data_IF_614678779856
#
_entry.id   IF_614678779856
#
_cell.length_a   1.000
_cell.length_b   1.000
_cell.length_c   1.000
_cell.angle_alpha   90.00
_cell.angle_beta   90.00
_cell.angle_gamma   90.00
#
_symmetry.space_group_name_H-M   'P 1'
#
loop_
_entity.id
_entity.type
_entity.pdbx_description
1 polymer ?
#
# COMPACT_ATOMS: atom_id res chain seq x y z
N UNK A 1 -7.15 -5.02 -13.74
CA UNK A 1 -6.35 -3.92 -13.19
C UNK A 1 -6.08 -2.74 -14.15
N UNK A 2 -4.30 -3.31 -14.69
CA UNK A 2 -3.63 -2.62 -15.49
C UNK A 2 -4.37 -1.87 -16.62
N UNK A 3 -5.20 -2.50 -17.60
CA UNK A 3 -5.91 -3.08 -18.86
C UNK A 3 -6.83 -1.28 -18.66
N UNK A 4 -7.40 -1.07 -17.46
CA UNK A 4 -8.63 -0.38 -17.05
C UNK A 4 -7.80 0.93 -16.13
N UNK A 5 -6.77 1.03 -16.17
CA UNK A 5 -5.87 2.12 -15.23
C UNK A 5 -5.18 2.54 -16.54
N UNK A 6 -4.68 1.89 -17.55
CA UNK A 6 -3.76 2.53 -18.63
C UNK A 6 -4.08 3.96 -19.47
N UNK A 7 -5.38 4.27 -19.42
CA UNK A 7 -5.75 5.66 -19.85
C UNK A 7 -5.65 6.90 -19.05
N UNK A 8 -5.25 6.21 -17.90
CA UNK A 8 -4.89 7.20 -16.83
C UNK A 8 -3.63 7.49 -16.68
N UNK A 9 -2.44 6.70 -17.97
CA UNK A 9 -1.35 7.35 -17.24
C UNK A 9 -0.30 6.53 -16.03
N UNK A 10 -1.21 5.27 -15.90
CA UNK A 10 -0.75 4.86 -14.47
C UNK A 10 0.47 4.04 -14.19
N UNK A 11 1.04 4.29 -12.96
CA UNK A 11 2.54 3.05 -12.98
C UNK A 11 1.58 1.89 -11.56
N UNK A 12 2.13 0.78 -11.61
CA UNK A 12 1.64 -0.08 -10.52
C UNK A 12 3.27 -0.62 -9.73
N UNK A 13 3.30 0.24 -8.63
CA UNK A 13 4.18 -0.21 -7.49
C UNK A 13 3.74 -1.69 -6.87
N UNK A 14 2.66 -1.87 -6.82
CA UNK A 14 2.24 -3.18 -6.09
C UNK A 14 2.99 -4.24 -6.26
N UNK A 15 3.54 -4.89 -5.09
CA UNK A 15 4.60 -6.41 -4.70
C UNK A 15 3.94 -6.95 -4.31
N UNK A 16 3.55 -8.56 -4.69
CA UNK A 16 2.66 -9.49 -3.91
C UNK A 16 3.64 -10.04 -2.49
N UNK A 17 2.85 -10.01 -2.05
CA UNK A 17 3.36 -10.38 -0.05
C UNK A 17 3.68 -9.98 0.70
N UNK A 18 4.21 -8.42 0.01
CA UNK A 18 4.43 -6.92 0.79
C UNK A 18 3.76 -6.72 1.71
N UNK A 19 4.14 -6.74 2.71
CA UNK A 19 3.53 -5.50 4.10
C UNK A 19 3.96 -4.22 4.57
N UNK A 20 2.78 -3.75 5.30
CA UNK A 20 3.26 -2.20 5.59
C UNK A 20 5.24 -1.47 5.70
N UNK A 21 5.74 -2.56 6.09
CA UNK A 21 6.74 -1.63 6.49
C UNK A 21 7.82 -1.82 5.44
N UNK A 22 7.57 -2.81 4.31
CA UNK A 22 8.33 -3.35 3.38
C UNK A 22 8.12 -2.17 2.35
N UNK A 23 6.90 -2.00 1.88
CA UNK A 23 6.60 -0.34 1.55
C UNK A 23 7.18 0.74 1.92
N UNK A 24 7.15 1.09 3.16
CA UNK A 24 7.61 2.15 3.79
C UNK A 24 9.31 2.13 3.41
N UNK A 25 9.65 0.81 3.51
CA UNK A 25 10.91 1.00 3.31
C UNK A 25 11.75 1.34 1.93
N UNK A 26 10.47 1.11 0.77
CA UNK A 26 11.14 1.12 -0.18
C UNK A 26 10.93 2.55 -0.69
N UNK A 27 9.80 3.31 0.01
CA UNK A 27 9.23 4.74 -0.11
C UNK A 27 10.45 5.68 0.45
N UNK A 28 11.11 5.18 1.70
CA UNK A 28 12.29 6.20 2.01
C UNK A 28 13.19 6.09 1.40
N UNK A 29 13.73 4.89 0.18
CA UNK A 29 15.02 4.66 -0.83
C UNK A 29 14.24 5.23 -2.07
N UNK A 30 14.01 6.33 -2.30
CA UNK A 30 13.40 6.66 -3.26
C UNK A 30 12.36 6.28 -4.34
N UNK A 31 11.27 5.16 -4.00
CA UNK A 31 10.60 4.61 -5.18
C UNK A 31 9.22 5.70 -5.18
N UNK A 32 9.24 6.51 -4.40
CA UNK A 32 8.64 7.81 -5.05
C UNK A 32 9.32 9.16 -5.30
N UNK A 33 10.52 8.90 -5.64
CA UNK A 33 11.41 9.95 -6.19
C UNK A 33 10.82 10.52 -7.33
N UNK A 34 9.94 10.86 -7.91
CA UNK A 34 9.05 11.27 -9.11
C UNK A 34 9.51 12.92 -9.18
N UNK A 35 9.82 12.77 -10.40
CA UNK A 35 10.13 14.48 -10.52
C UNK A 35 9.16 15.06 -10.68
N UNK A 36 7.76 14.64 -11.41
CA UNK A 36 6.06 14.74 -11.29
C UNK A 36 5.36 14.06 -10.10
N UNK A 37 4.74 14.60 -9.55
CA UNK A 37 3.84 14.51 -8.38
C UNK A 37 2.69 13.69 -8.94
N UNK A 38 2.22 12.45 -8.98
CA UNK A 38 0.88 11.90 -9.51
C UNK A 38 -0.10 12.27 -8.74
N UNK A 39 -1.06 12.57 -9.61
CA UNK A 39 -2.52 13.79 -9.22
C UNK A 39 -3.22 12.67 -7.93
N UNK A 40 -3.05 11.20 -8.27
CA UNK A 40 -3.98 10.40 -7.37
C UNK A 40 -2.80 9.33 -7.12
N UNK A 41 -2.91 8.59 -5.98
CA UNK A 41 -2.52 7.72 -5.22
C UNK A 41 -3.56 6.53 -4.78
N UNK A 42 -3.69 5.35 -5.05
CA UNK A 42 -4.52 4.34 -4.69
C UNK A 42 -3.62 3.20 -4.05
N UNK A 43 -3.92 2.99 -2.80
CA UNK A 43 -3.39 2.65 -1.65
C UNK A 43 -4.05 1.40 -0.80
N UNK A 44 -3.63 -0.38 -1.81
CA UNK A 44 -4.31 -0.94 -0.70
C UNK A 44 -3.25 -2.01 0.02
N UNK A 45 -2.95 -2.01 1.11
CA UNK A 45 -1.90 -2.38 1.73
C UNK A 45 -2.43 -2.96 3.28
N UNK A 46 -1.97 -4.09 3.90
CA UNK A 46 -2.29 -4.63 5.29
C UNK A 46 -2.51 -6.25 5.19
N UNK A 47 -2.78 -6.40 3.97
CA UNK A 47 -3.57 -8.34 4.23
C UNK A 47 -2.71 -8.94 4.32
N UNK A 48 -1.44 -9.00 3.98
CA UNK A 48 -0.35 -10.10 4.36
C UNK A 48 0.44 -9.24 5.71
N UNK A 49 -0.11 -8.39 6.38
CA UNK A 49 -0.17 -8.06 7.51
C UNK A 49 -0.55 -8.75 8.31
N UNK A 50 -1.97 -9.14 8.10
CA UNK A 50 -2.85 -9.91 8.77
C UNK A 50 -2.67 -11.70 8.88
N UNK A 51 -1.87 -11.69 7.61
CA UNK A 51 -1.34 -13.21 6.80
C UNK A 51 -0.74 -13.90 8.01
N UNK A 52 -1.24 -14.81 8.62
CA UNK A 52 -0.90 -15.94 9.90
C UNK A 52 -0.59 -17.58 8.91
N UNK A 53 -1.02 -17.95 7.68
CA UNK A 53 -0.63 -18.68 7.27
C UNK A 53 0.31 -19.16 6.47
N UNK A 54 0.73 -17.16 5.89
CA UNK A 54 2.20 -17.61 4.91
C UNK A 54 2.83 -16.85 5.66
N UNK A 55 2.85 -16.33 6.93
CA UNK A 55 4.13 -15.24 7.82
C UNK A 55 4.05 -15.79 8.88
N UNK A 56 5.14 -16.57 9.52
CA UNK A 56 5.14 -16.81 11.05
C UNK A 56 4.67 -15.66 12.27
N UNK A 57 4.69 -14.55 11.75
CA UNK A 57 4.44 -13.17 12.95
C UNK A 57 2.84 -12.08 11.94
N UNK A 58 2.17 -12.27 12.61
CA UNK A 58 1.15 -11.44 11.97
C UNK A 58 1.06 -9.97 12.69
N UNK A 59 0.54 -8.53 12.21
CA UNK A 59 0.50 -7.54 13.00
C UNK A 59 -0.95 -7.98 13.55
N UNK A 60 -1.22 -6.61 14.83
CA UNK A 60 -2.41 -6.42 15.25
C UNK A 60 -3.35 -5.17 14.28
N UNK A 61 -4.55 -5.21 14.18
CA UNK A 61 -4.98 -4.36 13.58
C UNK A 61 -4.78 -2.59 13.92
N UNK A 62 -3.87 -2.04 15.15
CA UNK A 62 -3.39 -0.98 15.71
C UNK A 62 -2.23 -0.77 14.86
N UNK A 63 -1.01 -2.08 14.37
CA UNK A 63 0.20 -1.91 14.10
C UNK A 63 -0.07 -1.87 12.43
N UNK A 64 -1.01 -2.61 11.62
CA UNK A 64 -1.32 -2.30 10.49
C UNK A 64 -1.77 -1.21 10.25
N UNK A 65 -2.44 -0.30 11.11
CA UNK A 65 -2.93 1.15 11.07
C UNK A 65 -1.77 1.80 10.70
N UNK A 66 -1.21 1.95 12.03
CA UNK A 66 0.63 2.49 12.19
C UNK A 66 0.80 2.36 11.29
N UNK A 67 1.04 1.15 10.78
CA UNK A 67 1.93 1.14 8.99
C UNK A 67 1.39 1.91 8.11
N UNK A 68 0.07 1.33 7.84
CA UNK A 68 -0.67 2.34 6.88
C UNK A 68 -0.79 3.78 6.92
N UNK A 69 -0.81 4.34 8.34
CA UNK A 69 -0.56 5.86 8.63
C UNK A 69 0.66 6.47 8.31
N UNK A 70 1.57 5.77 8.75
CA UNK A 70 3.06 5.72 8.00
C UNK A 70 3.63 6.17 6.70
N UNK A 71 2.89 5.33 5.80
CA UNK A 71 2.74 5.55 4.08
C UNK A 71 1.76 6.29 3.88
N UNK A 72 0.74 6.81 4.33
CA UNK A 72 0.58 7.91 4.03
C UNK A 72 0.97 9.36 4.64
N UNK A 73 1.31 9.28 5.30
CA UNK A 73 2.22 10.40 5.69
C UNK A 73 3.75 10.66 4.83
N UNK A 74 4.15 9.65 4.63
CA UNK A 74 5.04 9.36 3.71
C UNK A 74 5.04 10.11 2.41
N UNK A 75 3.53 10.09 1.89
CA UNK A 75 3.58 10.00 0.49
C UNK A 75 3.10 11.44 0.36
N UNK A 76 1.97 11.89 1.63
CA UNK A 76 1.97 13.76 1.44
C UNK A 76 3.35 14.63 1.80
N UNK A 77 4.16 13.51 2.61
CA UNK A 77 5.50 14.66 2.90
C UNK A 77 6.31 14.63 1.33
N UNK A 78 6.54 13.44 0.63
CA UNK A 78 6.99 13.34 -0.55
C UNK A 78 6.42 14.60 -2.16
N UNK A 79 4.81 13.91 -1.45
CA UNK A 79 3.62 14.97 -2.63
C UNK A 79 2.54 15.48 -1.68
N UNK A 80 3.03 16.40 -1.55
CA UNK A 80 1.91 17.46 -0.71
C UNK A 80 0.56 17.34 -1.09
N UNK A 81 0.03 17.77 -2.54
CA UNK A 81 -0.60 17.93 -3.52
C UNK A 81 -1.66 16.76 -3.77
N UNK A 82 -0.65 15.34 -3.89
CA UNK A 82 -1.26 13.91 -4.50
C UNK A 82 -2.64 13.68 -3.58
N UNK A 83 -3.53 12.99 -3.91
CA UNK A 83 -4.92 12.82 -3.67
C UNK A 83 -4.84 11.16 -3.20
N UNK A 84 -5.12 11.19 -1.94
CA UNK A 84 -4.53 9.72 -1.81
C UNK A 84 -6.15 8.62 -1.30
N UNK A 85 -6.42 8.15 -2.46
CA UNK A 85 -7.39 6.72 -2.43
C UNK A 85 -6.97 5.71 -1.14
N UNK A 86 -7.04 5.96 0.45
CA UNK A 86 -7.16 4.71 0.83
C UNK A 86 -7.94 3.56 0.74
N UNK A 87 -7.69 2.39 0.18
CA UNK A 87 -8.70 0.93 0.06
C UNK A 87 -8.88 0.27 1.48
N UNK A 88 -10.23 -0.04 2.05
CA UNK A 88 -10.27 -0.85 3.36
C UNK A 88 -9.27 -2.40 2.78
N UNK A 89 -8.24 -3.03 3.89
CA UNK A 89 -8.20 -4.31 3.37
C UNK A 89 -9.51 -5.23 3.09
N UNK A 90 -9.68 -6.14 2.31
CA UNK A 90 -10.85 -6.91 1.78
C UNK A 90 -10.71 -7.89 2.61
N UNK A 91 -12.22 -8.85 2.72
CA UNK A 91 -12.57 -9.84 3.27
C UNK A 91 -11.30 -10.92 2.87
N UNK A 92 -10.99 -11.80 3.82
CA UNK A 92 -10.29 -13.12 3.34
C UNK A 92 -10.76 -14.22 3.83
N UNK A 93 -10.46 -15.77 3.51
CA UNK A 93 -10.91 -16.91 3.76
C UNK A 93 -12.57 -17.36 3.37
N UNK A 94 -12.97 -18.38 3.77
CA UNK A 94 -14.32 -18.69 3.64
C UNK A 94 -14.53 -20.47 4.58
N UNK A 95 -15.49 -21.21 3.96
CA UNK A 95 -16.12 -22.06 4.98
C UNK A 95 -14.99 -23.40 5.04
N UNK A 96 -14.37 -23.72 3.76
CA UNK A 96 -13.52 -24.50 3.63
C UNK A 96 -11.96 -23.66 3.28
N UNK A 97 -11.54 -22.45 3.64
CA UNK A 97 -10.12 -22.35 4.17
C UNK A 97 -9.86 -22.20 5.33
#
# INVERSE_FOLDING_TARGET
>A
MEKALCPLNSINLGHNGYRTEQILWNMQNGELDFKQAPEVVMLLIGTNNADDRNFKRVHTAEQIFAGTKAIVETIRKCHPETRILALRIFPRGGDNE
#
